data_IF_859338745921
#
_entry.id   IF_859338745921
#
_cell.length_a   1.000
_cell.length_b   1.000
_cell.length_c   1.000
_cell.angle_alpha   90.00
_cell.angle_beta   90.00
_cell.angle_gamma   90.00
#
_symmetry.space_group_name_H-M   'P 1'
#
loop_
_entity.id
_entity.type
_entity.pdbx_description
1 polymer ?
#
# COMPACT_ATOMS: atom_id res chain seq x y z
N UNK A 1 -10.35 -29.79 -12.23
CA UNK A 1 -9.30 -29.12 -11.58
C UNK A 1 -10.04 -27.46 -11.60
N UNK A 2 -10.02 -26.68 -10.56
CA UNK A 2 -11.00 -26.53 -10.11
C UNK A 2 -9.94 -25.35 -9.97
N UNK A 3 -9.95 -23.72 -10.41
CA UNK A 3 -9.63 -22.44 -10.71
C UNK A 3 -9.70 -21.95 -9.19
N UNK A 4 -8.22 -21.81 -8.53
CA UNK A 4 -8.47 -21.27 -7.68
C UNK A 4 -8.63 -19.85 -8.02
N UNK A 5 -9.98 -19.30 -8.07
CA UNK A 5 -10.61 -17.97 -8.03
C UNK A 5 -9.47 -17.17 -7.10
N UNK A 6 -8.43 -16.27 -7.49
CA UNK A 6 -7.91 -15.89 -6.67
C UNK A 6 -9.26 -13.95 -6.20
N UNK A 7 -9.66 -14.62 -5.10
CA UNK A 7 -10.67 -13.07 -4.59
C UNK A 7 -9.76 -12.19 -4.16
N UNK A 8 -10.17 -11.07 -5.20
CA UNK A 8 -8.84 -9.76 -4.83
C UNK A 8 -9.39 -9.27 -3.49
N UNK A 9 -8.57 -8.78 -2.61
CA UNK A 9 -8.81 -8.44 -1.55
C UNK A 9 -8.87 -6.96 -1.23
N UNK A 10 -8.46 -6.62 -2.12
CA UNK A 10 -8.83 -5.22 -2.65
C UNK A 10 -9.53 -4.77 -4.13
N UNK A 11 -9.73 -3.78 -3.82
CA UNK A 11 -11.06 -3.45 -5.78
C UNK A 11 -10.35 -2.07 -6.06
N UNK A 12 -9.56 -2.24 -7.59
CA UNK A 12 -9.42 -1.10 -8.45
C UNK A 12 -10.73 0.02 -8.33
N UNK A 13 -10.56 1.26 -9.01
CA UNK A 13 -11.95 1.82 -9.47
C UNK A 13 -12.61 0.78 -10.49
N UNK A 14 -12.04 0.57 -11.26
CA UNK A 14 -12.43 0.08 -12.72
C UNK A 14 -12.88 -1.23 -12.05
N UNK A 15 -12.55 -2.45 -10.81
CA UNK A 15 -13.17 -3.66 -10.49
C UNK A 15 -14.57 -3.03 -10.12
N UNK A 16 -14.28 -1.90 -9.32
CA UNK A 16 -15.85 -1.43 -8.49
C UNK A 16 -16.47 -0.98 -9.66
N UNK A 17 -16.92 -0.65 -10.76
CA UNK A 17 -17.60 0.20 -11.67
C UNK A 17 -17.62 -1.58 -12.21
N UNK A 18 -16.90 -2.42 -12.43
CA UNK A 18 -17.58 -3.59 -13.05
C UNK A 18 -18.61 -4.55 -12.11
N UNK A 19 -18.62 -4.14 -10.69
CA UNK A 19 -19.29 -4.92 -9.81
C UNK A 19 -20.25 -4.05 -9.62
N UNK A 20 -20.32 -2.76 -10.19
CA UNK A 20 -21.70 -2.06 -10.09
C UNK A 20 -22.47 -2.56 -11.37
N UNK A 21 -21.98 -2.82 -12.51
CA UNK A 21 -22.77 -3.38 -13.41
C UNK A 21 -23.11 -4.57 -13.20
N UNK A 22 -22.17 -5.53 -12.68
CA UNK A 22 -22.59 -6.59 -12.90
C UNK A 22 -24.06 -6.86 -11.35
N UNK A 23 -24.19 -5.86 -10.36
CA UNK A 23 -25.38 -5.12 -9.68
C UNK A 23 -26.28 -4.79 -10.23
N UNK A 24 -26.09 -4.51 -11.05
CA UNK A 24 -27.70 -3.72 -12.00
C UNK A 24 -28.11 -4.65 -12.91
N UNK A 25 -27.23 -5.77 -13.71
CA UNK A 25 -27.63 -7.34 -14.08
C UNK A 25 -28.46 -8.09 -12.98
N UNK A 26 -27.55 -8.05 -11.77
CA UNK A 26 -28.95 -8.62 -10.98
C UNK A 26 -29.65 -8.52 -10.51
N UNK A 27 -29.78 -6.89 -10.17
CA UNK A 27 -31.07 -6.45 -10.63
C UNK A 27 -32.17 -6.44 -11.12
N UNK A 28 -31.43 -6.38 -12.55
CA UNK A 28 -32.93 -6.80 -13.81
C UNK A 28 -33.52 -8.13 -13.79
N UNK A 29 -31.97 -9.22 -13.07
CA UNK A 29 -33.02 -10.55 -13.21
C UNK A 29 -33.85 -10.95 -12.24
N UNK A 30 -33.47 -10.04 -11.01
CA UNK A 30 -34.32 -10.52 -9.51
C UNK A 30 -35.57 -9.27 -9.18
N UNK A 31 -36.33 -9.66 -8.40
CA UNK A 31 -36.87 -8.36 -7.77
C UNK A 31 -35.91 -7.82 -6.10
N UNK A 32 -34.52 -7.55 -6.30
CA UNK A 32 -33.97 -7.19 -5.54
C UNK A 32 -33.93 -5.41 -5.59
N UNK A 33 -33.79 -4.74 -4.67
CA UNK A 33 -33.21 -3.66 -4.89
C UNK A 33 -31.64 -3.05 -5.09
N UNK A 34 -31.33 -1.44 -5.63
CA UNK A 34 -30.44 -1.41 -6.11
C UNK A 34 -29.29 -1.67 -4.84
N UNK A 35 -29.70 -1.93 -3.81
CA UNK A 35 -28.51 -1.61 -2.36
C UNK A 35 -28.30 -3.40 -1.98
N UNK A 36 -29.36 -4.50 -2.05
CA UNK A 36 -29.12 -5.46 -1.97
C UNK A 36 -28.64 -5.70 -3.06
N UNK A 37 -28.72 -5.85 -4.13
CA UNK A 37 -27.85 -6.26 -5.35
C UNK A 37 -26.46 -6.01 -5.16
N UNK A 38 -26.05 -4.80 -4.73
CA UNK A 38 -25.15 -4.32 -4.14
C UNK A 38 -24.19 -5.30 -3.56
N UNK A 39 -24.78 -5.43 -2.38
CA UNK A 39 -24.65 -6.24 -1.32
C UNK A 39 -24.26 -7.64 -1.48
N UNK A 40 -25.10 -8.29 -2.50
CA UNK A 40 -24.95 -9.72 -2.77
C UNK A 40 -23.71 -9.85 -3.59
N UNK A 41 -23.58 -8.80 -4.85
CA UNK A 41 -22.08 -8.48 -4.89
C UNK A 41 -21.48 -8.82 -4.18
N UNK A 42 -21.13 -7.83 -3.07
CA UNK A 42 -19.75 -7.72 -2.30
C UNK A 42 -19.80 -8.94 -1.44
N UNK A 43 -20.72 -9.72 -1.47
CA UNK A 43 -20.73 -10.93 -0.22
C UNK A 43 -20.03 -12.41 -1.63
N UNK A 44 -20.08 -12.23 -2.77
CA UNK A 44 -19.38 -12.89 -3.52
C UNK A 44 -18.41 -12.76 -3.82
N UNK A 45 -17.96 -11.38 -3.50
CA UNK A 45 -16.28 -11.07 -3.00
C UNK A 45 -15.85 -11.36 -2.00
N UNK A 46 -16.48 -11.97 -0.51
CA UNK A 46 -15.94 -12.37 0.26
C UNK A 46 -16.35 -11.10 1.46
N UNK A 47 -17.19 -9.89 0.68
CA UNK A 47 -17.16 -8.73 1.89
C UNK A 47 -18.57 -8.61 2.21
N UNK A 48 -19.05 -8.20 3.71
CA UNK A 48 -20.09 -8.24 4.33
C UNK A 48 -21.70 -7.37 3.90
N UNK A 49 -20.57 -6.26 3.08
CA UNK A 49 -21.83 -5.00 2.78
C UNK A 49 -20.81 -4.28 1.42
N UNK A 50 -21.50 -3.73 0.61
CA UNK A 50 -21.02 -3.39 -0.43
C UNK A 50 -19.94 -1.89 0.49
N UNK A 51 -21.07 -1.69 1.81
CA UNK A 51 -19.90 -0.19 1.61
C UNK A 51 -18.22 -0.44 2.83
N UNK A 52 -18.49 -1.52 3.40
CA UNK A 52 -16.85 -2.49 3.83
C UNK A 52 -16.50 -2.63 2.37
N UNK A 53 -16.95 -3.01 1.47
CA UNK A 53 -16.34 -3.21 0.31
C UNK A 53 -15.47 -2.13 -0.17
N UNK A 54 -16.20 -1.54 -0.77
CA UNK A 54 -16.04 0.56 -0.78
C UNK A 54 -15.08 1.10 0.01
N UNK A 55 -14.94 0.94 0.92
CA UNK A 55 -13.95 1.15 1.92
C UNK A 55 -12.56 1.00 1.85
N UNK A 56 -12.74 -0.20 1.27
CA UNK A 56 -11.14 -1.00 1.02
C UNK A 56 -10.98 -1.38 -0.28
N UNK A 57 -11.68 -0.53 -1.19
CA UNK A 57 -11.33 -0.34 -2.47
C UNK A 57 -10.24 0.52 -2.60
N UNK A 58 -9.34 0.19 -3.67
CA UNK A 58 -7.85 1.13 -3.76
C UNK A 58 -8.81 2.58 -4.26
N UNK A 59 -7.97 3.64 -3.53
CA UNK A 59 -8.23 5.04 -3.93
C UNK A 59 -8.06 5.49 -5.16
N UNK A 60 -9.16 6.33 -6.07
CA UNK A 60 -9.13 6.69 -7.60
C UNK A 60 -7.58 7.04 -7.84
N UNK A 61 -6.77 8.17 -7.26
CA UNK A 61 -5.87 8.86 -6.95
C UNK A 61 -4.83 8.36 -7.18
N UNK A 62 -4.68 7.05 -6.37
CA UNK A 62 -3.32 6.24 -6.68
C UNK A 62 -3.51 5.30 -7.56
N UNK A 63 -4.74 5.25 -8.67
CA UNK A 63 -4.31 4.50 -10.00
C UNK A 63 -3.67 5.78 -10.93
N UNK A 64 -3.38 6.69 -11.04
CA UNK A 64 -2.64 7.28 -11.97
C UNK A 64 -1.53 7.67 -11.39
N UNK A 65 -1.12 7.58 -10.04
CA UNK A 65 0.32 7.70 -9.53
C UNK A 65 1.40 6.98 -9.81
N UNK A 66 0.53 5.58 -10.50
CA UNK A 66 1.55 4.25 -10.91
C UNK A 66 1.53 4.29 -12.70
N UNK A 67 2.64 4.48 -13.39
CA UNK A 67 2.38 4.25 -14.69
C UNK A 67 3.01 2.55 -15.21
N UNK A 68 2.32 1.78 -15.41
CA UNK A 68 2.94 0.83 -15.96
C UNK A 68 3.07 0.46 -17.48
N UNK A 69 4.74 -0.03 -17.88
CA UNK A 69 4.77 -0.22 -19.18
C UNK A 69 5.06 -1.34 -19.53
N UNK A 70 4.80 -1.92 -20.53
CA UNK A 70 5.58 -3.49 -20.80
C UNK A 70 6.46 -3.75 -22.21
N UNK A 71 7.16 -4.06 -22.34
CA UNK A 71 8.07 -3.61 -23.64
C UNK A 71 8.42 -5.35 -24.03
N UNK A 72 8.31 -5.64 -25.59
CA UNK A 72 8.94 -7.29 -25.98
C UNK A 72 10.73 -7.02 -25.40
N UNK A 73 11.21 -7.69 -24.90
CA UNK A 73 12.79 -7.83 -24.71
C UNK A 73 13.55 -7.72 -26.02
N UNK A 74 14.38 -6.76 -25.88
CA UNK A 74 15.48 -6.46 -27.63
C UNK A 74 16.31 -7.44 -27.80
N UNK A 75 16.46 -8.10 -26.73
CA UNK A 75 18.16 -9.48 -27.23
C UNK A 75 17.56 -10.54 -28.13
N UNK A 76 15.94 -10.55 -28.22
CA UNK A 76 15.41 -11.68 -29.57
C UNK A 76 14.81 -12.66 -29.24
N UNK A 77 14.94 -12.96 -27.64
CA UNK A 77 13.59 -14.46 -27.44
C UNK A 77 12.26 -14.14 -27.05
N UNK A 78 11.56 -14.83 -27.85
CA UNK A 78 10.18 -14.77 -28.16
C UNK A 78 9.49 -14.99 -26.65
N UNK A 79 8.19 -14.68 -26.00
CA UNK A 79 7.99 -14.58 -24.85
C UNK A 79 8.54 -14.16 -23.87
N UNK A 80 9.67 -13.27 -24.17
CA UNK A 80 10.84 -12.50 -23.09
C UNK A 80 9.95 -10.68 -23.12
N UNK A 81 9.71 -9.95 -21.72
CA UNK A 81 9.32 -8.75 -22.11
C UNK A 81 10.13 -8.69 -20.70
N UNK A 82 10.42 -6.70 -20.81
CA UNK A 82 10.57 -6.32 -19.80
C UNK A 82 9.41 -5.13 -18.93
N UNK A 83 9.35 -5.59 -17.90
CA UNK A 83 8.28 -4.67 -17.43
C UNK A 83 8.82 -4.05 -16.33
N UNK A 84 7.62 -2.50 -16.56
CA UNK A 84 8.38 -1.26 -15.81
C UNK A 84 7.27 -0.70 -15.08
N UNK A 85 7.27 -0.51 -14.25
CA UNK A 85 6.48 0.02 -13.05
C UNK A 85 6.73 1.28 -12.56
N UNK A 86 6.62 2.82 -12.77
CA UNK A 86 6.98 4.10 -12.41
C UNK A 86 6.25 5.07 -11.76
N UNK A 87 6.22 5.42 -10.88
CA UNK A 87 6.15 6.36 -10.18
C UNK A 87 5.61 7.50 -10.83
N UNK A 88 4.65 8.30 -11.04
CA UNK A 88 4.48 9.25 -11.80
C UNK A 88 4.43 10.81 -10.88
N UNK A 89 3.56 10.34 -9.72
CA UNK A 89 3.35 11.27 -8.39
C UNK A 89 4.80 11.82 -7.75
N UNK A 90 5.05 13.66 -8.18
CA UNK A 90 6.18 13.59 -7.55
C UNK A 90 6.33 13.82 -5.80
N UNK A 91 4.75 13.77 -5.43
CA UNK A 91 5.21 13.56 -3.85
C UNK A 91 5.55 12.52 -3.28
N UNK A 92 4.85 11.84 -3.98
CA UNK A 92 5.40 10.36 -3.24
C UNK A 92 7.04 9.97 -3.95
N UNK A 93 7.02 10.41 -5.10
CA UNK A 93 8.62 10.00 -5.49
C UNK A 93 9.38 10.78 -4.34
N UNK A 94 9.14 11.87 -3.52
CA UNK A 94 9.80 12.56 -2.66
C UNK A 94 9.90 11.98 -1.39
N UNK A 95 8.81 11.74 -1.15
CA UNK A 95 8.64 10.99 0.14
C UNK A 95 9.25 9.39 0.43
N UNK A 96 9.28 8.52 -0.98
CA UNK A 96 9.76 6.95 -1.33
C UNK A 96 11.33 7.66 -1.04
N UNK A 97 12.30 8.62 -1.73
CA UNK A 97 13.29 8.97 -1.80
C UNK A 97 13.81 9.63 0.02
N UNK A 98 12.90 9.95 0.94
CA UNK A 98 13.19 10.29 2.31
C UNK A 98 12.76 8.75 3.26
N UNK A 99 11.87 8.09 2.84
CA UNK A 99 11.96 6.87 3.66
C UNK A 99 12.25 5.84 3.65
N UNK A 100 13.09 5.85 1.55
CA UNK A 100 13.95 4.28 1.72
C UNK A 100 13.35 3.77 0.88
N UNK A 101 13.36 2.58 0.42
CA UNK A 101 13.18 1.39 -0.56
C UNK A 101 11.41 1.47 -0.30
N UNK A 102 10.70 1.12 -1.36
CA UNK A 102 9.19 0.83 -1.04
C UNK A 102 9.28 -1.19 -2.10
N UNK A 103 8.33 -1.95 -1.23
CA UNK A 103 8.25 -2.98 -1.67
C UNK A 103 6.78 -3.65 -1.24
N UNK A 104 6.92 -4.37 -2.92
CA UNK A 104 5.28 -5.05 -2.81
C UNK A 104 5.09 -6.45 -2.67
N UNK A 105 4.38 -7.26 -2.94
CA UNK A 105 4.89 -8.72 -3.22
C UNK A 105 4.10 -8.88 -4.49
N UNK A 106 5.41 -10.14 -4.83
CA UNK A 106 4.72 -10.38 -6.52
C UNK A 106 3.37 -11.29 -6.18
N UNK A 107 2.62 -11.30 -7.64
CA UNK A 107 1.48 -12.30 -7.72
C UNK A 107 2.19 -13.70 -7.95
N UNK A 108 1.04 -14.66 -7.30
CA UNK A 108 1.74 -15.94 -7.83
C UNK A 108 1.64 -15.57 -9.19
N UNK A 109 2.77 -16.59 -10.44
CA UNK A 109 2.81 -16.54 -11.60
C UNK A 109 2.02 -17.67 -12.28
N UNK A 110 1.28 -17.63 -13.78
CA UNK A 110 0.81 -18.87 -13.92
C UNK A 110 1.92 -20.10 -14.09
N UNK A 111 2.18 -21.07 -14.15
CA UNK A 111 2.56 -22.29 -13.80
C UNK A 111 3.84 -22.49 -15.11
N UNK A 112 4.10 -22.00 -16.02
CA UNK A 112 4.53 -21.69 -17.27
C UNK A 112 5.59 -20.21 -17.50
N UNK A 113 4.84 -19.18 -16.73
CA UNK A 113 5.50 -17.93 -16.89
C UNK A 113 6.62 -17.93 -15.50
N UNK A 114 7.49 -16.85 -15.68
CA UNK A 114 8.69 -16.82 -14.26
C UNK A 114 8.74 -14.98 -14.90
N UNK A 115 8.42 -14.83 -13.69
CA UNK A 115 9.44 -13.46 -13.34
C UNK A 115 10.38 -13.25 -12.84
N UNK A 116 11.60 -12.87 -13.79
CA UNK A 116 12.69 -12.55 -13.03
C UNK A 116 12.55 -11.07 -13.03
N UNK A 117 13.96 -10.77 -11.67
CA UNK A 117 13.65 -9.55 -11.38
C UNK A 117 14.90 -9.02 -11.80
N UNK A 118 14.74 -7.08 -12.34
CA UNK A 118 16.01 -6.96 -12.62
C UNK A 118 15.95 -5.44 -12.40
N UNK A 119 16.30 -4.95 -11.45
CA UNK A 119 16.53 -3.68 -10.84
C UNK A 119 18.04 -3.29 -10.99
N UNK A 120 18.16 -2.54 -12.22
CA UNK A 120 19.48 -1.55 -12.12
C UNK A 120 19.83 -0.78 -11.13
N UNK A 121 20.99 -1.14 -10.79
CA UNK A 121 21.29 -0.47 -9.20
C UNK A 121 22.92 0.39 -9.76
N UNK A 122 22.67 1.56 -10.35
CA UNK A 122 23.42 2.37 -10.57
C UNK A 122 23.95 2.82 -8.93
N UNK A 123 25.45 1.82 -8.80
CA UNK A 123 26.14 2.75 -7.78
C UNK A 123 26.63 2.06 -6.13
N UNK A 124 25.81 1.06 -5.56
CA UNK A 124 26.00 0.67 -4.84
C UNK A 124 25.19 -0.84 -4.50
N UNK A 125 25.91 -1.97 -4.12
CA UNK A 125 25.59 -3.55 -3.72
C UNK A 125 24.70 -4.17 -5.29
N UNK A 126 24.92 -5.26 -5.78
CA UNK A 126 23.94 -5.77 -5.97
C UNK A 126 22.71 -6.30 -5.52
N UNK A 127 21.88 -6.05 -6.35
CA UNK A 127 20.36 -6.85 -5.53
C UNK A 127 20.96 -8.41 -6.09
N UNK A 128 21.26 -8.57 -4.92
CA UNK A 128 21.77 -9.98 -4.88
C UNK A 128 20.21 -11.19 -5.35
N UNK A 129 20.50 -12.14 -6.21
CA UNK A 129 19.43 -12.81 -6.56
C UNK A 129 19.03 -13.13 -5.28
N UNK A 130 17.62 -13.32 -4.81
CA UNK A 130 16.90 -13.83 -4.06
C UNK A 130 16.72 -12.65 -2.26
N UNK A 131 16.01 -11.79 -2.00
CA UNK A 131 15.27 -11.74 -0.85
C UNK A 131 15.39 -13.96 -0.73
N UNK A 132 16.20 -14.64 0.19
CA UNK A 132 16.16 -15.79 -0.17
C UNK A 132 14.87 -16.69 0.31
N UNK A 133 13.85 -15.79 0.42
CA UNK A 133 12.31 -16.08 0.41
C UNK A 133 11.80 -16.65 -0.60
N UNK A 134 12.49 -17.44 -0.91
CA UNK A 134 12.03 -18.30 -2.83
C UNK A 134 10.13 -18.75 -2.25
N UNK A 135 9.73 -18.26 -1.49
CA UNK A 135 8.00 -18.39 -0.87
C UNK A 135 7.06 -17.17 -1.21
N UNK A 136 7.84 -16.30 -1.26
CA UNK A 136 7.20 -14.89 -1.38
C UNK A 136 8.11 -13.82 -2.29
N UNK A 137 8.17 -13.96 -3.09
CA UNK A 137 8.61 -12.93 -4.37
C UNK A 137 8.23 -11.66 -3.93
N UNK A 138 8.90 -10.61 -4.05
CA UNK A 138 8.88 -9.51 -3.93
C UNK A 138 9.50 -8.43 -4.92
N UNK A 139 8.56 -7.23 -5.09
CA UNK A 139 8.78 -5.97 -6.12
C UNK A 139 9.06 -5.26 -5.17
N UNK A 140 10.51 -4.49 -5.54
CA UNK A 140 11.30 -3.31 -4.99
C UNK A 140 11.19 -1.84 -5.83
N UNK A 141 10.84 -0.85 -5.44
CA UNK A 141 11.22 0.58 -6.09
C UNK A 141 12.28 0.99 -5.58
N UNK A 142 13.16 1.44 -6.83
CA UNK A 142 14.72 2.19 -6.94
C UNK A 142 14.15 3.34 -7.53
N UNK A 143 14.75 4.56 -6.85
CA UNK A 143 14.29 5.67 -7.23
C UNK A 143 12.71 6.03 -8.17
N UNK A 144 11.95 5.71 -7.62
CA UNK A 144 10.55 5.51 -7.70
C UNK A 144 10.44 4.66 -9.17
N UNK A 145 10.99 3.33 -9.24
CA UNK A 145 10.53 2.60 -10.56
C UNK A 145 10.99 1.18 -10.11
N UNK A 146 9.59 0.31 -10.35
CA UNK A 146 10.07 -0.88 -10.40
C UNK A 146 9.93 -1.42 -12.18
N UNK A 147 11.43 -2.22 -12.01
CA UNK A 147 11.72 -3.13 -13.52
C UNK A 147 11.90 -4.75 -12.96
N UNK A 148 11.14 -5.81 -14.42
CA UNK A 148 11.64 -6.76 -14.14
C UNK A 148 11.31 -7.42 -15.73
N UNK A 149 11.77 -8.57 -15.89
CA UNK A 149 11.52 -9.25 -16.88
C UNK A 149 10.72 -10.30 -16.27
N UNK A 150 9.51 -10.46 -17.32
CA UNK A 150 8.21 -11.63 -17.37
C UNK A 150 8.52 -12.65 -18.41
N UNK A 151 8.92 -13.78 -18.61
CA UNK A 151 8.64 -14.92 -19.55
C UNK A 151 7.91 -15.91 -19.18
N UNK A 152 7.57 -16.62 -20.31
CA UNK A 152 7.74 -18.35 -20.34
C UNK A 152 8.41 -18.86 -20.23
N UNK A 153 8.64 -19.99 -19.33
CA UNK A 153 9.79 -20.81 -19.10
C UNK A 153 10.56 -21.44 -20.45
N UNK A 154 11.34 -20.37 -21.16
CA UNK A 154 12.36 -20.99 -21.78
C UNK A 154 12.08 -22.20 -23.01
N UNK A 155 10.84 -23.48 -22.82
CA UNK A 155 10.42 -23.68 -23.58
C UNK A 155 9.12 -22.82 -24.80
N UNK A 156 9.34 -22.62 -26.04
CA UNK A 156 8.81 -22.29 -27.13
C UNK A 156 8.11 -22.83 -27.74
N UNK A 157 6.87 -23.68 -26.58
CA UNK A 157 6.33 -24.45 -27.88
C UNK A 157 5.66 -23.59 -28.67
N UNK A 158 5.00 -24.52 -29.90
CA UNK A 158 4.27 -23.75 -31.25
C UNK A 158 3.42 -22.72 -30.96
N UNK A 159 2.75 -22.75 -29.65
CA UNK A 159 1.83 -21.70 -29.15
C UNK A 159 2.13 -20.71 -28.38
N UNK A 160 3.28 -20.36 -28.24
CA UNK A 160 3.95 -19.36 -27.39
C UNK A 160 2.96 -18.26 -27.56
N UNK A 161 3.01 -17.84 -28.69
CA UNK A 161 1.64 -16.45 -29.04
C UNK A 161 0.82 -16.19 -28.25
N UNK A 162 -0.04 -17.81 -28.42
CA UNK A 162 -1.70 -17.73 -28.24
C UNK A 162 -1.50 -17.78 -26.02
N UNK A 163 -0.30 -18.58 -25.79
CA UNK A 163 0.02 -17.84 -24.29
C UNK A 163 0.65 -16.45 -24.05
N UNK A 164 1.22 -15.99 -24.44
CA UNK A 164 1.26 -14.62 -24.39
C UNK A 164 -0.12 -13.46 -24.37
N UNK A 165 -0.79 -13.77 -25.73
CA UNK A 165 -2.24 -13.43 -25.81
C UNK A 165 -3.09 -13.60 -25.03
N UNK A 166 -3.46 -14.24 -24.50
CA UNK A 166 -4.18 -14.91 -22.96
C UNK A 166 -3.73 -14.57 -21.74
N UNK A 167 -2.17 -14.54 -21.17
CA UNK A 167 -1.78 -14.69 -20.42
C UNK A 167 -0.99 -12.91 -20.07
N UNK A 168 -0.12 -12.46 -20.41
CA UNK A 168 0.63 -10.88 -20.37
C UNK A 168 -0.21 -9.73 -19.63
N UNK A 169 -1.63 -9.53 -20.43
CA UNK A 169 -2.20 -8.16 -19.82
C UNK A 169 -2.69 -8.55 -18.50
N UNK A 170 -3.07 -10.04 -18.04
CA UNK A 170 -3.98 -10.47 -16.43
C UNK A 170 -2.69 -10.03 -15.53
N UNK A 171 -1.82 -10.61 -15.97
CA UNK A 171 -0.02 -11.12 -14.86
C UNK A 171 0.04 -9.39 -14.81
N UNK A 172 -0.26 -8.74 -15.63
CA UNK A 172 0.34 -6.96 -15.64
C UNK A 172 -0.37 -6.42 -15.09
N UNK A 173 -1.78 -6.80 -15.10
CA UNK A 173 -3.30 -6.10 -13.87
C UNK A 173 -2.62 -6.20 -12.83
N UNK A 174 -2.48 -7.86 -12.89
CA UNK A 174 -2.25 -8.12 -11.07
C UNK A 174 -1.11 -7.49 -10.28
N UNK A 175 0.25 -7.65 -11.13
CA UNK A 175 1.31 -6.83 -10.76
C UNK A 175 1.10 -5.62 -10.28
N UNK A 176 0.07 -4.30 -11.01
CA UNK A 176 0.04 -3.26 -10.91
C UNK A 176 -0.48 -3.12 -9.65
N UNK A 177 -2.01 -4.26 -9.75
CA UNK A 177 -2.59 -4.23 -8.43
C UNK A 177 -2.12 -4.57 -7.34
N UNK A 178 -0.75 -5.13 -6.99
CA UNK A 178 -0.37 -5.56 -6.26
C UNK A 178 0.54 -4.34 -5.35
N UNK A 179 0.97 -3.91 -6.47
CA UNK A 179 1.59 -2.67 -6.57
C UNK A 179 1.16 -1.50 -5.40
N UNK A 180 0.36 -0.98 -6.59
CA UNK A 180 -1.11 -0.19 -5.40
C UNK A 180 -1.60 0.16 -4.27
N UNK A 181 -1.68 -1.71 -4.20
CA UNK A 181 -2.39 -1.83 -2.72
C UNK A 181 -0.89 -2.18 -1.80
N UNK A 182 0.11 -1.84 -2.07
CA UNK A 182 0.97 -1.41 -1.32
C UNK A 182 1.17 -0.78 -0.72
N UNK A 183 1.14 0.28 -2.03
CA UNK A 183 0.71 1.96 -1.78
C UNK A 183 -0.21 2.55 -1.02
N UNK A 184 -1.15 2.18 -1.63
CA UNK A 184 -2.33 2.43 -0.53
C UNK A 184 -2.18 2.26 0.88
N UNK A 185 -1.61 1.18 1.24
CA UNK A 185 -1.38 0.42 2.47
C UNK A 185 -0.02 1.52 3.22
N UNK A 186 0.90 1.96 2.82
CA UNK A 186 1.55 2.93 3.24
C UNK A 186 0.94 4.36 3.55
N UNK A 187 0.44 4.68 2.32
CA UNK A 187 -0.63 6.03 2.39
C UNK A 187 -1.22 5.87 4.22
N UNK A 188 -2.24 5.16 4.15
CA UNK A 188 -2.91 4.99 4.90
C UNK A 188 -2.29 4.04 6.40
N UNK A 189 -1.28 3.85 6.63
CA UNK A 189 -0.32 3.82 7.73
C UNK A 189 0.56 5.10 7.65
N UNK A 190 0.72 5.77 6.84
CA UNK A 190 1.12 7.19 7.12
C UNK A 190 0.24 8.06 7.93
N UNK A 191 -0.77 7.67 7.31
CA UNK A 191 -1.92 9.04 7.66
C UNK A 191 -2.76 8.35 8.95
N UNK A 192 -2.38 7.18 9.72
CA UNK A 192 -2.28 6.84 11.05
C UNK A 192 -1.71 7.57 11.54
N UNK A 193 -1.95 8.83 11.89
CA UNK A 193 -0.68 9.91 12.99
C UNK A 193 -0.15 8.95 13.84
N UNK A 194 1.05 8.90 14.25
CA UNK A 194 1.38 8.30 15.22
C UNK A 194 1.15 9.15 16.49
N UNK A 195 0.82 8.32 17.54
CA UNK A 195 -0.16 9.11 18.68
C UNK A 195 0.84 10.06 19.01
N UNK A 196 0.70 11.06 19.10
CA UNK A 196 1.26 12.38 20.48
C UNK A 196 1.32 12.12 21.36
N UNK A 197 2.75 12.42 21.91
CA UNK A 197 2.92 11.69 23.18
C UNK A 197 3.49 13.08 24.38
N UNK A 198 2.05 13.46 24.95
CA UNK A 198 2.35 14.31 26.31
C UNK A 198 3.02 13.48 27.58
N UNK A 199 4.14 14.37 27.56
CA UNK A 199 5.27 14.00 28.97
C UNK A 199 5.10 14.95 29.55
N UNK A 200 4.66 14.37 31.15
CA UNK A 200 4.67 14.93 32.77
C UNK A 200 5.16 14.10 33.62
N UNK A 201 5.83 15.04 34.06
CA UNK A 201 6.33 15.06 35.61
C UNK A 201 5.47 14.86 37.05
N UNK A 202 5.38 13.25 37.38
CA UNK A 202 4.57 13.02 38.80
C UNK A 202 5.44 12.91 39.76
N UNK A 203 5.31 13.89 41.01
CA UNK A 203 6.18 13.38 42.22
C UNK A 203 6.21 12.37 42.87
N UNK A 204 7.01 11.69 43.30
CA UNK A 204 7.11 10.46 43.95
C UNK A 204 7.63 11.16 45.58
N UNK A 205 7.33 10.08 46.85
CA UNK A 205 7.09 9.97 47.51
C UNK A 205 8.68 10.54 48.65
N UNK A 206 9.61 10.12 47.55
CA UNK A 206 11.20 10.33 48.08
C UNK A 206 11.64 12.14 47.45
N UNK A 207 10.73 12.67 46.92
CA UNK A 207 11.47 14.35 46.35
C UNK A 207 11.79 14.21 45.05
N UNK A 208 12.11 13.09 44.72
CA UNK A 208 12.42 12.99 43.15
C UNK A 208 10.90 13.10 42.32
N UNK A 209 11.06 13.85 41.13
CA UNK A 209 9.70 13.47 39.79
C UNK A 209 10.04 12.63 39.16
N UNK A 210 8.97 11.48 39.00
CA UNK A 210 9.11 10.43 37.44
C UNK A 210 8.48 11.22 36.63
N UNK A 211 8.89 10.64 35.35
CA UNK A 211 8.64 11.56 33.97
C UNK A 211 7.85 10.07 33.62
N UNK A 212 6.38 10.41 33.17
CA UNK A 212 5.76 9.39 32.27
C UNK A 212 5.31 10.66 31.33
N UNK A 213 4.75 9.33 30.25
CA UNK A 213 3.93 9.65 29.03
C UNK A 213 3.13 9.53 29.00
N UNK A 214 1.99 9.80 28.00
CA UNK A 214 0.77 9.48 27.58
C UNK A 214 0.48 9.68 26.26
N UNK A 215 0.28 8.93 25.49
CA UNK A 215 -0.40 8.36 24.24
C UNK A 215 -1.80 9.08 23.75
N UNK A 216 -1.70 9.93 22.66
CA UNK A 216 -2.93 11.26 22.16
C UNK A 216 -3.05 11.01 20.63
N UNK A 217 -4.29 10.93 20.34
CA UNK A 217 -4.90 11.20 19.06
C UNK A 217 -4.17 12.07 18.14
N UNK A 218 -4.57 13.33 18.79
CA UNK A 218 -4.00 14.72 18.08
C UNK A 218 -3.49 15.46 19.57
N UNK A 219 -2.54 16.35 18.09
CA UNK A 219 -1.85 17.48 19.17
C UNK A 219 -2.86 18.07 20.46
N UNK A 220 -3.63 18.85 19.39
CA UNK A 220 -4.93 18.98 20.30
C UNK A 220 -5.62 18.32 21.77
N UNK A 221 -5.61 17.11 21.49
CA UNK A 221 -6.14 16.69 22.56
C UNK A 221 -5.34 15.67 23.85
N UNK A 222 -4.08 16.13 23.48
CA UNK A 222 -2.78 16.03 24.35
C UNK A 222 -2.52 17.95 24.62
N UNK A 223 -2.92 18.33 24.70
CA UNK A 223 -2.93 19.83 24.88
C UNK A 223 -3.91 20.13 25.57
N UNK A 224 -4.99 19.71 25.44
CA UNK A 224 -6.17 19.65 26.24
C UNK A 224 -6.15 18.66 27.79
N UNK A 225 -5.98 17.91 27.83
CA UNK A 225 -5.61 16.54 28.60
C UNK A 225 -5.49 16.87 30.41
N UNK A 226 -6.42 16.49 30.77
CA UNK A 226 -6.48 16.93 32.24
C UNK A 226 -5.18 15.61 32.69
N UNK A 227 -4.45 16.17 33.57
CA UNK A 227 -3.00 15.48 34.20
C UNK A 227 -3.23 14.25 35.43
N UNK A 228 -2.80 13.45 36.04
CA UNK A 228 -3.48 13.18 37.31
C UNK A 228 -2.65 13.98 38.11
N UNK A 229 -3.89 14.22 39.51
CA UNK A 229 -3.47 14.91 40.85
C UNK A 229 -2.12 15.20 40.78
N UNK A 230 -1.39 16.41 41.19
CA UNK A 230 -0.48 16.51 41.26
C UNK A 230 0.37 16.92 40.45
N UNK A 231 0.16 16.07 39.53
CA UNK A 231 1.76 16.12 38.38
C UNK A 231 1.55 17.26 37.54
N UNK A 232 2.57 17.38 36.79
CA UNK A 232 3.20 19.11 35.85
C UNK A 232 3.47 18.56 34.65
N UNK A 233 2.89 18.95 33.75
CA UNK A 233 2.66 18.97 32.36
C UNK A 233 4.41 19.23 31.71
N UNK A 234 5.29 19.06 30.81
CA UNK A 234 6.51 18.85 30.87
C UNK A 234 6.58 19.24 29.11
N UNK A 235 5.98 18.53 28.39
CA UNK A 235 6.20 18.90 26.87
C UNK A 235 4.90 17.76 25.99
N UNK A 236 5.14 18.61 24.73
CA UNK A 236 4.88 17.68 24.01
C UNK A 236 5.63 17.64 22.37
N UNK A 237 6.19 16.37 22.54
CA UNK A 237 7.15 16.38 21.07
C UNK A 237 6.61 16.44 19.64
N UNK A 238 6.78 17.24 18.83
CA UNK A 238 6.25 17.06 18.02
C UNK A 238 7.60 17.11 16.25
N UNK A 239 6.90 17.14 15.35
CA UNK A 239 8.02 17.59 13.53
C UNK A 239 8.68 18.35 13.93
N UNK A 240 7.60 19.85 14.36
CA UNK A 240 8.46 21.04 14.08
C UNK A 240 9.28 21.71 15.82
N UNK A 241 9.37 20.76 16.43
CA UNK A 241 10.10 20.80 17.80
C UNK A 241 8.85 20.58 19.01
N UNK A 242 9.64 20.64 20.13
CA UNK A 242 8.87 20.92 21.42
C UNK A 242 7.56 21.89 21.78
N UNK A 243 6.49 21.48 21.80
CA UNK A 243 5.75 22.44 22.59
C UNK A 243 5.86 22.00 24.25
N UNK A 244 5.70 23.08 25.15
CA UNK A 244 5.97 23.31 26.76
C UNK A 244 5.16 24.34 27.22
N UNK A 245 4.80 23.11 28.16
CA UNK A 245 3.79 24.07 29.21
C UNK A 245 4.39 24.98 30.35
N UNK A 246 4.03 26.25 30.25
CA UNK A 246 4.73 26.86 31.32
C UNK A 246 3.29 28.34 31.71
N UNK A 247 3.56 27.38 33.35
CA UNK A 247 2.66 28.32 34.11
C UNK A 247 2.77 29.82 34.32
N UNK A 248 2.58 30.46 34.40
CA UNK A 248 0.36 30.88 34.28
C UNK A 248 0.53 30.92 32.36
N UNK A 249 1.11 31.07 31.65
CA UNK A 249 1.24 31.26 30.37
C UNK A 249 0.92 30.24 29.18
N UNK A 250 0.14 28.86 29.76
CA UNK A 250 -0.11 27.93 29.08
C UNK A 250 1.15 27.07 28.27
N UNK A 251 0.64 25.96 27.23
CA UNK A 251 1.35 25.98 26.12
C UNK A 251 1.70 26.94 25.24
N UNK A 252 3.10 27.00 25.33
CA UNK A 252 3.82 27.15 24.08
C UNK A 252 4.37 26.51 22.97
N UNK A 253 3.82 27.01 22.00
CA UNK A 253 4.89 26.30 20.59
C UNK A 253 6.22 26.13 20.40
N UNK A 254 6.80 25.39 19.86
CA UNK A 254 8.46 25.54 20.02
C UNK A 254 8.82 26.92 18.91
N UNK A 255 9.47 27.55 19.47
CA UNK A 255 10.11 28.40 18.48
C UNK A 255 11.02 28.25 17.46
N UNK A 256 10.36 28.70 15.98
CA UNK A 256 10.94 28.58 14.69
C UNK A 256 12.27 28.73 14.78
#
# INVERSE_FOLDING_TARGET
MSEVFYMPTRFSPADVEQLRREAKVLRRSGALTQSQALDQVAQRQGWTNWALLQRNALPAELHDAIQLSVEQYRGGDRGVFVLQISLTDPKLLVELSRSGEFSFELPQVPQRWIVRRFTELRGSAPDPFLDRRWETPRGRFVDGRFICIVSTNGVQPDRVEAEIAVGLDPLCARIRHEALAALAGRQAAQSAALPVRLFFARPQSGGADEICDTPYPTLEDALKAELPPGSRAIGVPTEHGWWTYQPPFGWQAPAR
#
